data_IF_393257715251
#
_entry.id   IF_393257715251
#
_cell.length_a   1.000
_cell.length_b   1.000
_cell.length_c   1.000
_cell.angle_alpha   90.00
_cell.angle_beta   90.00
_cell.angle_gamma   90.00
#
_symmetry.space_group_name_H-M   'P 1'
#
loop_
_entity.id
_entity.type
_entity.pdbx_description
1 polymer ?
#
# COMPACT_ATOMS: atom_id res chain seq x y z
N UNK A 1 0.87 -13.16 -10.91
CA UNK A 1 1.79 -13.73 -9.67
C UNK A 1 1.59 -13.98 -8.73
N UNK A 2 1.95 -14.05 -7.92
CA UNK A 2 1.52 -13.74 -6.42
C UNK A 2 1.84 -12.55 -5.85
N UNK A 3 2.71 -11.99 -6.29
CA UNK A 3 3.11 -10.78 -5.94
C UNK A 3 2.14 -9.72 -6.41
N UNK A 4 1.65 -10.00 -7.69
CA UNK A 4 0.57 -9.11 -7.74
C UNK A 4 -0.82 -9.20 -7.03
N UNK A 5 -0.62 -10.68 -7.01
CA UNK A 5 -1.92 -10.72 -6.02
C UNK A 5 -2.07 -10.07 -4.77
N UNK A 6 -0.56 -10.21 -4.00
CA UNK A 6 -0.11 -9.43 -2.40
C UNK A 6 -0.91 -8.40 -3.27
N UNK A 7 -0.11 -7.00 -4.11
CA UNK A 7 -0.55 -5.73 -4.11
C UNK A 7 -2.08 -5.96 -3.86
N UNK A 8 -3.00 -6.84 -4.81
CA UNK A 8 -4.43 -6.68 -4.65
C UNK A 8 -5.44 -7.08 -3.83
N UNK A 9 -4.94 -7.57 -2.12
CA UNK A 9 -4.82 -7.80 -1.60
C UNK A 9 -4.61 -8.92 -0.75
N UNK A 10 -3.99 -9.71 -1.32
CA UNK A 10 -3.80 -11.26 -0.61
C UNK A 10 -2.53 -11.13 0.08
N UNK A 11 -2.76 -10.50 1.03
CA UNK A 11 -1.58 -10.08 1.89
C UNK A 11 -2.69 -10.28 3.66
N UNK A 12 -1.27 -10.33 4.27
CA UNK A 12 -1.87 -10.71 5.78
C UNK A 12 -2.64 -10.12 6.25
N UNK A 13 -2.99 -8.49 5.63
CA UNK A 13 -3.95 -7.36 6.15
C UNK A 13 -5.32 -7.01 5.14
N UNK A 14 -5.04 -8.00 4.52
CA UNK A 14 -6.63 -7.90 3.46
C UNK A 14 -7.02 -7.00 3.29
N UNK A 15 -5.60 -5.86 2.84
CA UNK A 15 -5.21 -4.75 2.02
C UNK A 15 -5.24 -4.59 0.73
N UNK A 16 -6.16 -4.17 -0.31
CA UNK A 16 -5.92 -3.69 -1.65
C UNK A 16 -4.66 -2.43 -1.66
N UNK A 17 -3.68 -2.74 -1.92
CA UNK A 17 -2.77 -1.18 -1.76
C UNK A 17 -2.69 -0.49 -3.13
N UNK A 18 -3.81 -0.70 -4.20
CA UNK A 18 -4.38 0.18 -5.05
C UNK A 18 -5.53 1.29 -4.41
N UNK A 19 -5.45 2.25 -3.98
CA UNK A 19 -6.23 3.30 -3.37
C UNK A 19 -7.46 3.50 -4.79
N UNK A 20 -8.56 2.74 -3.83
CA UNK A 20 -9.84 2.88 -4.55
C UNK A 20 -10.49 1.64 -5.65
N UNK A 21 -9.54 0.68 -5.44
CA UNK A 21 -9.57 -0.64 -6.10
C UNK A 21 -9.83 -1.30 -4.37
N UNK A 22 -10.47 -2.82 -4.85
CA UNK A 22 -10.41 -3.76 -3.58
C UNK A 22 -10.99 -3.44 -2.27
N UNK A 23 -10.12 -3.92 -1.27
CA UNK A 23 -11.29 -3.65 0.17
C UNK A 23 -9.82 -3.13 1.07
N UNK A 24 -10.30 -2.50 1.76
CA UNK A 24 -9.32 -2.19 2.99
C UNK A 24 -8.26 -1.39 2.93
N UNK A 25 -8.30 -0.28 1.78
CA UNK A 25 -7.25 1.11 1.27
C UNK A 25 -6.90 1.22 2.63
N UNK A 26 -5.42 1.55 2.63
CA UNK A 26 -5.23 2.28 3.78
C UNK A 26 -5.11 3.58 2.94
N UNK A 27 -5.32 4.69 4.16
CA UNK A 27 -5.68 5.74 3.73
C UNK A 27 -4.34 6.88 4.70
N UNK A 28 -3.56 7.66 3.97
CA UNK A 28 -2.59 8.15 4.41
C UNK A 28 -3.00 9.47 5.81
N UNK A 29 -2.33 9.69 7.01
CA UNK A 29 -2.45 10.20 7.70
C UNK A 29 -1.46 11.00 8.70
N UNK A 30 -1.30 11.80 8.66
CA UNK A 30 -0.56 12.87 9.46
C UNK A 30 -1.03 13.44 10.86
N UNK A 31 -0.38 13.60 11.94
CA UNK A 31 -0.38 14.12 13.15
C UNK A 31 -2.14 13.99 13.75
N UNK A 32 -2.81 12.61 13.26
CA UNK A 32 -3.69 11.79 13.33
C UNK A 32 -4.80 12.67 12.52
N UNK A 33 -4.45 13.02 11.54
CA UNK A 33 -5.47 13.97 10.04
C UNK A 33 -5.34 12.94 8.99
N UNK A 34 -6.06 13.22 8.70
CA UNK A 34 -6.63 12.58 6.90
C UNK A 34 -6.29 13.61 5.91
N UNK A 35 -5.32 14.52 6.17
CA UNK A 35 -5.70 16.02 5.07
C UNK A 35 -4.69 15.53 3.69
N UNK A 36 -3.98 14.63 3.94
CA UNK A 36 -3.47 14.12 2.67
C UNK A 36 -4.42 13.22 1.16
N UNK A 37 -4.19 13.96 0.74
CA UNK A 37 -4.75 13.41 -0.66
C UNK A 37 -3.97 12.05 -0.95
N UNK A 38 -5.08 10.62 -1.13
CA UNK A 38 -4.40 10.00 -1.78
C UNK A 38 -5.28 9.52 -2.94
N UNK A 39 -4.18 9.51 -4.49
CA UNK A 39 -5.23 9.72 -5.87
C UNK A 39 -5.68 8.02 -5.93
N UNK A 40 -6.69 7.85 -6.46
CA UNK A 40 -7.36 6.60 -6.88
C UNK A 40 -6.32 6.47 -7.92
N UNK A 41 -6.12 4.98 -7.93
CA UNK A 41 -5.19 4.11 -8.41
C UNK A 41 -3.89 4.30 -7.86
N UNK A 42 -3.30 5.20 -7.26
CA UNK A 42 -1.85 5.03 -6.42
C UNK A 42 -1.41 3.81 -5.58
N UNK A 43 -0.50 3.77 -5.85
CA UNK A 43 0.12 2.94 -4.88
C UNK A 43 0.76 2.78 -4.14
N UNK A 44 0.31 2.72 -2.90
CA UNK A 44 1.05 2.88 -1.46
C UNK A 44 2.26 1.98 -1.45
N UNK A 45 3.31 2.91 -0.58
CA UNK A 45 4.47 1.70 -0.39
C UNK A 45 4.26 0.26 0.60
N UNK A 46 3.47 0.36 0.88
CA UNK A 46 2.91 -1.32 1.64
C UNK A 46 4.07 -1.65 3.35
N UNK A 47 3.54 -2.49 3.53
CA UNK A 47 4.01 -3.58 4.58
C UNK A 47 5.39 -3.23 4.53
N UNK A 48 5.58 -2.92 5.88
CA UNK A 48 7.34 -2.16 6.40
C UNK A 48 7.23 -2.99 7.55
N UNK A 49 8.63 -3.53 8.14
CA UNK A 49 8.79 -3.65 8.88
C UNK A 49 9.35 -2.33 10.11
N UNK A 50 8.87 -2.91 11.50
CA UNK A 50 8.71 -1.84 12.82
C UNK A 50 9.81 -1.35 12.61
N UNK A 51 9.89 -0.20 12.96
CA UNK A 51 10.88 1.06 13.26
C UNK A 51 12.22 1.02 14.43
N UNK A 52 11.15 0.33 15.50
CA UNK A 52 11.47 0.06 17.15
C UNK A 52 12.43 -1.44 16.81
N UNK A 53 12.06 -1.86 16.16
CA UNK A 53 13.11 -3.13 16.16
C UNK A 53 13.03 -4.20 14.97
N UNK A 54 12.95 -3.61 13.94
CA UNK A 54 12.58 -4.70 12.64
C UNK A 54 12.03 -5.87 13.01
N UNK A 55 11.65 -5.91 13.75
CA UNK A 55 11.11 -7.56 14.21
C UNK A 55 9.42 -8.21 13.78
N UNK A 56 8.76 -7.12 13.66
CA UNK A 56 7.50 -6.88 13.24
C UNK A 56 7.23 -6.08 12.10
N UNK A 57 5.71 -6.21 11.43
CA UNK A 57 5.38 -5.52 10.75
C UNK A 57 4.73 -4.77 11.14
N UNK A 58 5.06 -3.70 10.61
CA UNK A 58 4.05 -2.30 10.41
C UNK A 58 2.95 -2.15 9.37
N UNK A 59 1.94 -2.09 9.26
CA UNK A 59 0.71 -1.31 8.41
C UNK A 59 -0.36 -1.32 8.99
N UNK A 60 -0.47 -0.07 10.00
CA UNK A 60 -1.47 0.64 11.07
C UNK A 60 -2.35 1.46 10.41
N UNK A 61 -3.87 0.58 10.33
CA UNK A 61 -4.92 1.46 9.27
C UNK A 61 -5.56 2.42 10.14
N UNK A 62 -5.24 3.06 11.40
CA UNK A 62 -5.75 3.98 11.63
C UNK A 62 -5.15 4.39 12.92
N UNK A 63 -4.62 5.74 12.85
CA UNK A 63 -3.87 6.59 14.43
C UNK A 63 -4.05 5.75 15.44
N UNK A 64 -2.98 5.95 16.20
CA UNK A 64 -2.64 5.42 17.87
C UNK A 64 -2.13 6.14 18.12
N UNK A 65 -2.11 6.16 19.79
CA UNK A 65 -1.22 7.20 20.43
C UNK A 65 -0.03 6.67 19.87
N UNK A 66 0.67 5.79 19.74
CA UNK A 66 2.14 5.11 19.39
C UNK A 66 2.67 5.64 17.83
N UNK A 67 1.40 6.30 17.21
CA UNK A 67 1.74 6.28 15.79
C UNK A 67 1.29 7.50 15.43
N UNK A 68 1.19 8.71 15.36
CA UNK A 68 0.50 9.68 14.43
C UNK A 68 0.80 10.01 13.19
N UNK A 69 1.88 9.31 12.53
CA UNK A 69 1.69 9.04 11.13
C UNK A 69 1.46 7.90 10.47
N UNK A 70 1.32 7.69 9.23
CA UNK A 70 1.74 6.66 8.57
C UNK A 70 2.55 6.19 7.08
N UNK A 71 2.92 7.27 7.30
CA UNK A 71 4.06 7.64 5.98
C UNK A 71 4.88 6.60 5.08
N UNK A 72 5.16 5.62 6.09
CA UNK A 72 6.55 4.51 5.90
C UNK A 72 5.73 3.69 4.58
N UNK A 73 4.54 3.66 5.24
CA UNK A 73 3.46 2.31 4.31
C UNK A 73 2.20 2.80 3.34
N UNK A 74 2.13 4.15 4.12
CA UNK A 74 0.54 4.68 3.44
C UNK A 74 0.84 5.53 2.06
N UNK A 75 1.99 6.40 1.88
CA UNK A 75 2.35 6.95 1.08
C UNK A 75 2.28 6.26 -0.44
N UNK A 76 1.69 7.05 -1.43
CA UNK A 76 1.31 6.65 -2.48
C UNK A 76 2.87 7.45 -3.44
N UNK A 77 3.85 6.22 -4.35
CA UNK A 77 4.58 6.39 -4.94
C UNK A 77 4.35 6.41 -6.53
N UNK A 78 4.89 7.35 -7.30
CA UNK A 78 4.59 6.83 -9.21
C UNK A 78 5.59 5.34 -9.38
N UNK A 79 7.05 5.77 -8.99
CA UNK A 79 7.37 4.32 -9.27
C UNK A 79 6.84 3.23 -9.17
N UNK A 80 6.20 2.67 -8.21
CA UNK A 80 5.31 2.03 -7.23
C UNK A 80 3.83 1.35 -8.90
N UNK A 81 3.25 2.25 -9.43
CA UNK A 81 2.51 2.19 -10.42
C UNK A 81 2.89 2.28 -11.75
N UNK A 82 4.26 2.95 -11.46
CA UNK A 82 4.97 2.46 -13.16
C UNK A 82 5.49 0.70 -13.40
N UNK A 83 6.07 0.18 -12.22
CA UNK A 83 5.91 -1.07 -12.10
C UNK A 83 4.96 -2.11 -11.74
N UNK A 84 4.06 -1.80 -11.47
CA UNK A 84 2.99 -2.66 -11.53
C UNK A 84 2.13 -2.43 -13.38
N UNK A 85 1.90 -1.34 -13.56
CA UNK A 85 1.50 -1.27 -15.40
C UNK A 85 2.18 -2.01 -15.74
N UNK A 86 3.74 -2.05 -15.79
CA UNK A 86 4.99 -2.68 -16.66
C UNK A 86 4.92 -4.03 -16.24
N UNK A 87 4.17 -4.73 -15.03
CA UNK A 87 4.26 -6.27 -14.50
C UNK A 87 2.63 -6.62 -15.68
N UNK A 88 1.86 -5.78 -15.59
CA UNK A 88 0.92 -6.03 -15.98
C UNK A 88 0.45 -6.41 -17.78
N UNK A 89 1.34 -5.38 -18.18
CA UNK A 89 1.56 -5.12 -19.73
C UNK A 89 2.21 -6.86 -20.16
N UNK A 90 3.33 -6.92 -19.22
CA UNK A 90 4.16 -8.60 -19.65
C UNK A 90 3.20 -9.40 -19.25
N UNK A 91 2.30 -9.40 -18.37
CA UNK A 91 1.13 -10.84 -18.18
C UNK A 91 0.41 -10.26 -19.48
N UNK A 92 -0.84 -9.32 -19.69
CA UNK A 92 -1.16 -9.72 -21.02
C UNK A 92 -0.70 -9.91 -22.12
N UNK A 93 0.64 -9.55 -22.19
CA UNK A 93 1.23 -9.75 -23.69
C UNK A 93 1.42 -11.68 -23.27
N UNK A 94 1.72 -12.06 -22.78
CA UNK A 94 1.70 -13.50 -22.07
C UNK A 94 0.32 -14.53 -22.77
N UNK A 95 -1.13 -13.82 -22.25
CA UNK A 95 -2.52 -13.90 -22.80
C UNK A 95 -2.34 -14.18 -24.22
N UNK A 96 -1.76 -13.27 -24.96
CA UNK A 96 -1.77 -13.47 -26.30
C UNK A 96 -1.08 -14.67 -27.01
#
# INVERSE_FOLDING_TARGET
GHQLDWIMGCNPFDSCMIDGFGRNNIQYFFRNQYDFMNSPGGICNGITSRETDDKGLEFIMAPTAECDDNWRWAEQWLPHACWYLNAMGWKLKRVK
#
